data_IF_735102612530
#
_entry.id   IF_735102612530
#
_cell.length_a   1.000
_cell.length_b   1.000
_cell.length_c   1.000
_cell.angle_alpha   90.00
_cell.angle_beta   90.00
_cell.angle_gamma   90.00
#
_symmetry.space_group_name_H-M   'P 1'
#
loop_
_entity.id
_entity.type
_entity.pdbx_description
1 polymer ?
#
# COMPACT_ATOMS: atom_id res chain seq x y z
N UNK A 1 14.00 5.38 -13.77
CA UNK A 1 13.19 4.97 -12.35
C UNK A 1 12.41 5.90 -12.20
N UNK A 2 11.32 6.93 -12.17
CA UNK A 2 10.89 7.75 -11.51
C UNK A 2 9.29 7.36 -11.24
N UNK A 3 8.85 6.25 -11.19
CA UNK A 3 7.47 5.79 -11.48
C UNK A 3 6.67 5.82 -10.64
N UNK A 4 6.97 6.47 -8.71
CA UNK A 4 5.88 6.79 -8.24
C UNK A 4 5.99 8.30 -7.68
N UNK A 5 6.57 9.42 -8.26
CA UNK A 5 6.62 10.92 -7.48
C UNK A 5 5.42 11.08 -7.06
N UNK A 6 4.36 10.31 -7.05
CA UNK A 6 3.08 11.26 -6.70
C UNK A 6 3.00 10.07 -5.41
N UNK A 7 3.32 10.77 -4.22
CA UNK A 7 2.69 10.46 -3.07
C UNK A 7 1.42 10.80 -2.06
N UNK A 8 0.41 9.65 -2.18
CA UNK A 8 -0.58 9.63 -1.43
C UNK A 8 -1.06 9.27 -0.12
N UNK A 9 -1.78 9.11 0.24
CA UNK A 9 -2.32 8.56 1.71
C UNK A 9 -3.75 7.80 1.63
N UNK A 10 -4.82 7.49 2.31
CA UNK A 10 -5.91 7.00 2.38
C UNK A 10 -7.17 7.76 1.85
N UNK A 11 -6.96 8.92 1.72
CA UNK A 11 -8.20 10.05 1.66
C UNK A 11 -7.97 10.52 0.21
N UNK A 12 -6.54 10.69 -0.45
CA UNK A 12 -6.27 10.96 -1.55
C UNK A 12 -6.06 10.30 -2.76
N UNK A 13 -5.78 8.86 -2.10
CA UNK A 13 -5.59 7.80 -3.27
C UNK A 13 -6.80 7.47 -4.14
N UNK A 14 -8.07 7.91 -3.80
CA UNK A 14 -9.27 7.87 -4.79
C UNK A 14 -9.16 8.70 -6.13
N UNK A 15 -8.34 9.89 -6.02
CA UNK A 15 -7.85 10.88 -6.84
C UNK A 15 -7.16 10.42 -7.55
N UNK A 16 -6.08 9.62 -8.02
CA UNK A 16 -5.38 9.43 -8.73
C UNK A 16 -5.74 7.75 -8.94
N UNK A 17 -7.00 7.46 -9.91
CA UNK A 17 -7.26 5.96 -10.44
C UNK A 17 -6.41 5.58 -11.83
N UNK A 18 -5.80 4.62 -11.78
CA UNK A 18 -4.78 3.65 -12.63
C UNK A 18 -3.80 3.80 -13.04
N UNK A 19 -3.45 4.93 -12.20
CA UNK A 19 -2.07 5.73 -11.98
C UNK A 19 -0.77 5.27 -10.46
N UNK A 20 0.23 5.08 -11.34
CA UNK A 20 1.57 4.49 -9.81
C UNK A 20 1.32 5.33 -9.27
N UNK A 21 1.25 5.09 -7.86
CA UNK A 21 1.53 6.24 -6.49
C UNK A 21 2.11 5.48 -5.74
N UNK A 22 2.96 6.21 -4.85
CA UNK A 22 3.91 5.84 -3.19
C UNK A 22 2.91 6.03 -2.66
N UNK A 23 2.29 4.62 -1.41
CA UNK A 23 2.20 5.22 -0.31
C UNK A 23 3.24 4.62 1.02
N UNK A 24 2.78 5.43 2.11
CA UNK A 24 3.81 5.01 3.48
C UNK A 24 2.12 4.61 4.37
N UNK A 25 2.52 3.53 4.74
CA UNK A 25 1.49 3.01 5.98
C UNK A 25 2.24 2.15 6.90
N UNK A 26 1.29 1.82 8.49
CA UNK A 26 1.81 1.45 8.65
C UNK A 26 0.77 -0.42 8.85
N UNK A 27 1.62 -1.43 8.37
CA UNK A 27 0.71 -3.25 8.53
C UNK A 27 0.30 -3.07 9.44
N UNK A 28 -1.29 -3.14 9.28
CA UNK A 28 -2.09 -3.44 10.85
C UNK A 28 -2.87 -4.91 10.87
N UNK A 29 -3.15 -5.30 9.53
CA UNK A 29 -3.12 -6.54 9.30
C UNK A 29 -2.66 -7.12 8.15
N UNK A 30 -2.50 -8.39 7.92
CA UNK A 30 -1.61 -8.95 7.18
C UNK A 30 -2.30 -10.73 6.71
N UNK A 31 -3.03 -10.81 5.41
CA UNK A 31 -3.81 -12.48 4.90
C UNK A 31 -2.49 -12.75 4.37
N UNK A 32 -1.56 -13.78 4.49
CA UNK A 32 -0.51 -14.11 3.72
C UNK A 32 -1.37 -15.27 2.98
N UNK A 33 -2.68 -15.33 2.97
CA UNK A 33 -4.01 -16.65 1.94
C UNK A 33 -3.88 -16.16 1.41
N UNK A 34 -4.58 -14.70 1.08
CA UNK A 34 -5.15 -14.02 -0.32
C UNK A 34 -3.87 -13.11 -0.75
N UNK A 35 -2.20 -12.90 -0.46
CA UNK A 35 -1.87 -12.13 -0.80
C UNK A 35 -2.16 -10.09 -0.48
N UNK A 36 -2.83 -10.30 0.83
CA UNK A 36 -3.10 -9.21 0.74
C UNK A 36 -2.66 -8.39 2.52
N UNK A 37 -2.58 -7.12 2.40
CA UNK A 37 -2.23 -6.65 3.69
C UNK A 37 -3.78 -4.98 3.82
N UNK A 38 -3.73 -4.92 5.28
CA UNK A 38 -3.81 -3.67 5.57
C UNK A 38 -2.81 -2.72 5.93
N UNK A 39 -2.77 -1.40 5.65
CA UNK A 39 -1.70 -0.31 5.65
C UNK A 39 -2.41 0.72 6.15
N UNK A 40 -2.38 1.26 7.22
CA UNK A 40 -2.73 2.41 8.04
C UNK A 40 -1.66 3.24 6.99
N UNK A 41 -2.25 3.91 6.73
CA UNK A 41 -2.12 5.77 5.84
C UNK A 41 -2.66 6.83 6.12
N UNK A 42 -3.13 7.20 6.99
CA UNK A 42 -3.68 8.29 7.76
C UNK A 42 -5.16 7.87 7.53
N UNK A 43 -5.52 6.36 7.57
CA UNK A 43 -6.84 6.00 7.27
C UNK A 43 -6.58 4.16 6.59
N UNK A 44 -7.36 3.37 6.63
CA UNK A 44 -6.92 1.89 5.95
C UNK A 44 -6.93 2.07 4.54
N UNK A 45 -6.07 1.40 4.39
CA UNK A 45 -5.75 1.01 2.73
C UNK A 45 -5.20 -0.11 2.34
N UNK A 46 -6.39 -1.31 1.50
CA UNK A 46 -6.09 -2.64 1.38
C UNK A 46 -5.07 -2.64 0.09
N UNK A 47 -3.44 -3.58 0.42
CA UNK A 47 -2.95 -3.32 -0.66
C UNK A 47 -3.15 -5.07 -1.05
N UNK A 48 -3.24 -5.27 -2.23
CA UNK A 48 -2.72 -6.58 -2.93
C UNK A 48 -0.80 -6.87 -2.89
N UNK A 49 -0.94 -7.73 -1.93
CA UNK A 49 0.78 -8.15 -1.97
C UNK A 49 1.33 -9.00 -3.47
N UNK A 50 2.02 -9.35 -3.92
CA UNK A 50 2.41 -10.15 -5.06
C UNK A 50 3.73 -10.87 -4.43
N UNK A 51 3.45 -12.45 -3.99
CA UNK A 51 4.47 -12.82 -3.96
C UNK A 51 4.89 -13.05 -2.57
N UNK A 52 6.42 -13.10 -2.38
CA UNK A 52 7.19 -13.88 -1.44
C UNK A 52 7.53 -12.51 -0.58
N UNK A 53 6.67 -11.78 -0.16
CA UNK A 53 6.94 -9.98 -0.20
C UNK A 53 6.06 -10.64 1.90
N UNK A 54 7.11 -10.86 2.50
CA UNK A 54 7.22 -10.78 4.06
C UNK A 54 6.52 -9.59 4.65
N UNK A 55 5.52 -9.44 4.30
CA UNK A 55 4.71 -8.03 5.13
C UNK A 55 4.47 -8.44 6.80
N UNK A 56 4.87 -7.47 7.46
CA UNK A 56 4.72 -8.25 8.61
C UNK A 56 3.61 -7.30 9.45
N UNK A 57 3.08 -7.59 10.58
CA UNK A 57 1.87 -6.50 11.24
C UNK A 57 2.57 -5.79 12.03
N UNK A 58 2.78 -4.11 12.26
CA UNK A 58 3.16 -3.51 13.03
C UNK A 58 4.41 -3.24 12.58
N UNK A 59 4.64 -3.47 11.56
CA UNK A 59 6.35 -2.29 10.65
C UNK A 59 5.38 -1.29 9.56
N UNK A 60 6.08 -0.21 9.63
CA UNK A 60 6.23 0.72 8.28
C UNK A 60 6.56 0.18 6.80
N UNK A 61 5.44 0.23 5.79
CA UNK A 61 6.08 0.01 4.65
C UNK A 61 5.75 1.20 3.47
N UNK A 62 6.98 1.64 2.56
CA UNK A 62 6.51 2.02 1.44
C UNK A 62 6.01 1.09 0.36
N UNK A 63 5.02 1.31 -0.03
CA UNK A 63 4.37 0.46 -1.33
C UNK A 63 4.35 1.62 -2.69
N UNK A 64 4.95 1.09 -3.42
CA UNK A 64 4.88 1.55 -4.95
C UNK A 64 4.24 0.55 -5.67
N UNK A 65 2.29 1.34 -6.09
CA UNK A 65 1.72 0.27 -7.11
C UNK A 65 0.79 0.96 -7.75
N UNK A 66 -0.17 0.30 -8.80
CA UNK A 66 -1.15 1.02 -9.18
C UNK A 66 -2.59 0.59 -8.63
N UNK A 67 -3.33 2.16 -8.61
CA UNK A 67 -4.52 2.22 -8.10
C UNK A 67 -5.53 1.71 -8.88
#
# INVERSE_FOLDING_TARGET
MDAASIRVNAATLKDFPGRVVRLIGKATSVDPSSDSATLDAGGPVHVSTHGSEQIEAGKFYEVIGKV
#
